data_IF_798654797231
#
_entry.id   IF_798654797231
#
_cell.length_a   1.000
_cell.length_b   1.000
_cell.length_c   1.000
_cell.angle_alpha   90.00
_cell.angle_beta   90.00
_cell.angle_gamma   90.00
#
_symmetry.space_group_name_H-M   'P 1'
#
loop_
_entity.id
_entity.type
_entity.pdbx_description
1 polymer ?
#
# COMPACT_ATOMS: atom_id res chain seq x y z
N UNK A 1 -15.24 12.04 -74.61
CA UNK A 1 -15.47 11.13 -73.00
C UNK A 1 -13.93 10.88 -72.49
N UNK A 2 -13.10 11.86 -71.99
CA UNK A 2 -12.59 11.08 -71.14
C UNK A 2 -12.84 11.46 -69.77
N UNK A 3 -13.21 9.66 -68.77
CA UNK A 3 -13.42 10.05 -67.29
C UNK A 3 -11.89 10.78 -66.33
N UNK A 4 -11.95 11.36 -65.99
CA UNK A 4 -11.08 11.35 -64.79
C UNK A 4 -11.01 10.94 -63.29
N UNK A 5 -10.78 10.14 -63.19
CA UNK A 5 -10.91 8.82 -61.78
C UNK A 5 -10.58 10.07 -60.97
N UNK A 6 -11.26 10.74 -60.53
CA UNK A 6 -10.50 11.77 -58.80
C UNK A 6 -10.52 10.20 -57.74
N UNK A 7 -9.14 10.06 -57.20
CA UNK A 7 -8.83 9.17 -56.32
C UNK A 7 -8.84 10.11 -55.01
N UNK A 8 -9.58 9.63 -54.48
CA UNK A 8 -9.78 10.12 -53.27
C UNK A 8 -8.61 9.47 -51.88
N UNK A 9 -7.91 10.14 -51.61
CA UNK A 9 -7.11 9.99 -50.70
C UNK A 9 -7.59 9.93 -49.31
N UNK A 10 -7.88 8.84 -48.56
CA UNK A 10 -8.52 8.86 -47.42
C UNK A 10 -6.91 8.74 -46.79
N UNK A 11 -6.99 10.17 -46.23
CA UNK A 11 -5.57 10.59 -44.90
C UNK A 11 -6.59 9.48 -43.45
N UNK A 12 -5.64 8.26 -43.46
CA UNK A 12 -6.14 7.57 -41.96
C UNK A 12 -5.47 8.83 -41.09
N UNK A 13 -6.32 9.41 -40.43
CA UNK A 13 -5.90 9.99 -39.06
C UNK A 13 -5.65 8.68 -37.89
N UNK A 14 -4.57 8.85 -38.01
CA UNK A 14 -4.07 7.51 -36.69
C UNK A 14 -4.41 8.60 -35.56
N UNK A 15 -5.24 8.35 -34.83
CA UNK A 15 -5.41 8.45 -33.57
C UNK A 15 -4.93 7.52 -32.87
N UNK A 16 -3.75 7.74 -31.97
CA UNK A 16 -2.70 7.49 -31.23
C UNK A 16 -3.65 6.97 -30.15
N UNK A 17 -3.71 5.77 -30.06
CA UNK A 17 -4.44 5.43 -29.04
C UNK A 17 -3.69 5.65 -27.83
N UNK A 18 -4.52 6.36 -26.82
CA UNK A 18 -4.24 6.84 -25.91
C UNK A 18 -4.69 6.27 -24.71
N UNK A 19 -4.01 5.89 -23.40
CA UNK A 19 -5.19 5.89 -22.32
C UNK A 19 -5.51 6.60 -22.04
N UNK A 20 -7.01 6.36 -20.75
CA UNK A 20 -7.38 7.66 -20.46
C UNK A 20 -8.22 6.95 -19.17
N UNK A 21 -8.40 7.96 -17.75
CA UNK A 21 -9.49 7.26 -16.76
C UNK A 21 -9.71 8.75 -16.40
N UNK A 22 -11.11 8.69 -16.25
CA UNK A 22 -11.78 9.78 -15.22
C UNK A 22 -12.21 9.01 -13.76
N UNK A 23 -12.63 9.88 -12.99
CA UNK A 23 -12.44 8.87 -11.48
C UNK A 23 -13.55 10.10 -10.63
N UNK A 24 -14.73 9.62 -10.48
CA UNK A 24 -15.40 10.23 -10.09
C UNK A 24 -15.83 10.06 -8.79
N UNK A 25 -15.73 10.60 -7.72
CA UNK A 25 -16.06 9.83 -5.98
C UNK A 25 -16.95 11.04 -5.73
N UNK A 26 -18.15 10.20 -5.06
CA UNK A 26 -19.49 11.18 -5.16
C UNK A 26 -19.46 10.41 -3.24
N UNK A 27 -19.83 11.17 -2.29
CA UNK A 27 -20.44 11.25 -0.67
C UNK A 27 -22.33 11.93 -1.19
N UNK A 28 -22.57 11.08 0.00
CA UNK A 28 -24.08 12.01 0.06
C UNK A 28 -23.88 13.03 0.88
N UNK A 29 -24.75 14.64 0.24
CA UNK A 29 -24.74 16.13 1.03
C UNK A 29 -24.90 15.81 2.35
N UNK A 30 -25.50 14.89 3.00
CA UNK A 30 -24.93 14.83 4.16
C UNK A 30 -25.17 13.28 4.80
N UNK A 31 -23.82 13.42 5.98
CA UNK A 31 -23.90 12.27 6.44
C UNK A 31 -24.62 12.79 8.00
N UNK A 32 -25.40 11.99 9.30
CA UNK A 32 -25.00 11.63 10.75
C UNK A 32 -24.94 10.78 11.03
N UNK A 33 -23.33 10.73 12.06
CA UNK A 33 -22.69 9.33 12.44
C UNK A 33 -22.03 9.29 11.47
N UNK A 34 -20.20 8.92 11.58
CA UNK A 34 -19.51 8.44 10.25
C UNK A 34 -20.03 6.85 10.35
N UNK A 35 -20.94 6.12 11.06
CA UNK A 35 -21.42 4.95 11.10
C UNK A 35 -22.69 4.64 9.98
N UNK A 36 -22.07 4.46 8.80
CA UNK A 36 -22.94 4.28 7.35
C UNK A 36 -22.60 5.62 6.15
N UNK A 37 -21.73 6.27 6.19
CA UNK A 37 -21.16 6.90 5.30
C UNK A 37 -20.31 6.17 4.56
N UNK A 38 -21.02 5.81 3.06
CA UNK A 38 -20.82 4.81 2.47
C UNK A 38 -20.52 6.50 0.90
N UNK A 39 -19.32 6.20 0.27
CA UNK A 39 -19.16 6.83 -0.95
C UNK A 39 -18.86 5.81 -2.01
N UNK A 40 -19.20 6.33 -3.36
CA UNK A 40 -19.61 5.65 -4.27
C UNK A 40 -17.98 6.24 -4.94
N UNK A 41 -17.64 5.07 -5.68
CA UNK A 41 -15.90 5.70 -6.59
C UNK A 41 -16.82 5.21 -7.94
N UNK A 42 -16.66 5.86 -9.21
CA UNK A 42 -17.12 5.75 -10.69
C UNK A 42 -15.61 5.58 -11.42
N UNK A 43 -14.84 4.72 -11.45
CA UNK A 43 -13.84 4.79 -12.28
C UNK A 43 -14.39 4.29 -13.89
N UNK A 44 -14.24 5.80 -14.70
CA UNK A 44 -14.44 5.43 -16.00
C UNK A 44 -12.70 5.36 -17.39
N UNK A 45 -12.74 4.67 -18.30
CA UNK A 45 -11.96 4.33 -19.14
C UNK A 45 -12.72 5.37 -20.17
N UNK A 46 -11.92 6.22 -20.40
CA UNK A 46 -11.80 7.52 -21.56
C UNK A 46 -11.12 7.45 -22.86
N UNK A 47 -9.91 6.41 -22.72
CA UNK A 47 -9.25 6.27 -23.77
C UNK A 47 -9.87 5.41 -24.73
N UNK A 48 -8.91 4.90 -25.77
CA UNK A 48 -9.53 4.20 -26.90
C UNK A 48 -9.36 2.94 -26.97
N UNK A 49 -8.55 2.42 -25.81
CA UNK A 49 -7.69 0.91 -25.75
C UNK A 49 -8.62 0.13 -24.35
N UNK A 50 -8.34 -1.22 -24.38
CA UNK A 50 -8.94 -1.65 -23.20
C UNK A 50 -7.70 -1.27 -21.99
N UNK A 51 -8.24 -1.27 -20.88
CA UNK A 51 -7.07 -0.93 -19.55
C UNK A 51 -7.48 -2.29 -18.54
N UNK A 52 -6.17 -2.55 -18.87
CA UNK A 52 -6.10 -3.99 -17.00
C UNK A 52 -5.75 -3.32 -16.32
N UNK A 53 -6.47 -3.07 -15.17
CA UNK A 53 -6.04 -2.33 -14.03
C UNK A 53 -5.81 -3.31 -13.01
N UNK A 54 -4.65 -3.02 -12.32
CA UNK A 54 -4.64 -3.71 -10.62
C UNK A 54 -5.83 -3.09 -9.92
N UNK A 55 -5.95 -4.21 -9.21
CA UNK A 55 -7.05 -4.08 -7.85
C UNK A 55 -5.89 -3.69 -6.91
N UNK A 56 -5.30 -2.34 -6.86
CA UNK A 56 -4.02 -1.89 -5.97
C UNK A 56 -5.21 -1.59 -4.64
N UNK A 57 -4.53 -2.00 -3.57
CA UNK A 57 -5.32 -1.81 -2.51
C UNK A 57 -4.96 0.03 -1.91
N UNK A 58 -4.19 0.94 -2.60
CA UNK A 58 -4.46 2.36 -2.22
C UNK A 58 -5.31 2.60 -3.16
N UNK A 59 -6.22 2.34 -4.18
CA UNK A 59 -7.10 2.62 -5.21
C UNK A 59 -8.68 2.39 -4.90
N UNK A 60 -9.29 2.76 -5.31
CA UNK A 60 -10.98 2.48 -5.60
C UNK A 60 -11.13 0.98 -6.26
N UNK A 61 -10.72 0.43 -6.52
CA UNK A 61 -10.53 -0.74 -7.28
C UNK A 61 -10.21 -1.99 -6.08
N UNK A 62 -9.79 -1.77 -5.09
CA UNK A 62 -9.61 -2.89 -4.15
C UNK A 62 -10.70 -2.67 -2.96
N UNK A 63 -11.76 -3.63 -2.49
CA UNK A 63 -12.19 -3.33 -1.05
C UNK A 63 -12.12 -3.63 0.12
N UNK A 64 -10.43 -3.65 0.47
CA UNK A 64 -9.54 -3.58 1.36
C UNK A 64 -10.04 -2.43 1.92
N UNK A 65 -10.26 -2.38 3.52
CA UNK A 65 -10.65 -1.26 4.18
C UNK A 65 -9.02 -0.07 4.61
N UNK A 66 -8.56 0.23 3.68
CA UNK A 66 -7.42 0.95 3.46
C UNK A 66 -7.46 2.15 3.36
N UNK A 67 -5.94 3.42 3.41
CA UNK A 67 -6.51 4.33 3.51
C UNK A 67 -6.44 4.97 1.92
N UNK A 68 -7.29 4.70 1.30
CA UNK A 68 -7.32 5.27 -0.35
C UNK A 68 -8.19 6.41 -0.29
N UNK A 69 -8.92 7.33 0.75
CA UNK A 69 -9.01 8.10 0.79
C UNK A 69 -9.01 9.01 1.76
N UNK A 70 -7.91 10.82 1.13
CA UNK A 70 -8.31 11.51 2.04
C UNK A 70 -9.00 12.41 2.24
N UNK A 71 -9.29 12.53 3.94
CA UNK A 71 -10.81 13.61 3.99
C UNK A 71 -9.79 14.46 4.94
N UNK A 72 -9.94 15.46 4.20
CA UNK A 72 -9.79 17.04 5.04
C UNK A 72 -10.95 18.06 4.98
N UNK A 73 -11.14 18.92 6.31
CA UNK A 73 -12.33 19.55 6.52
C UNK A 73 -11.58 20.84 5.65
N UNK A 74 -13.06 21.39 5.02
CA UNK A 74 -13.11 22.71 4.30
C UNK A 74 -11.87 23.80 4.91
N UNK A 75 -11.03 24.08 5.70
CA UNK A 75 -10.22 24.64 6.04
C UNK A 75 -8.78 24.13 6.19
N UNK A 76 -8.96 22.91 5.42
CA UNK A 76 -7.62 21.80 5.64
C UNK A 76 -7.05 22.04 7.08
N UNK A 77 -7.76 22.00 8.27
CA UNK A 77 -7.13 22.41 9.64
C UNK A 77 -7.14 20.87 10.04
N UNK A 78 -7.90 20.07 9.91
CA UNK A 78 -8.67 18.90 10.83
C UNK A 78 -8.34 17.47 9.06
N UNK A 79 -8.05 16.53 9.61
CA UNK A 79 -7.96 15.24 9.43
C UNK A 79 -8.33 14.07 10.11
N UNK A 80 -9.27 13.37 10.08
CA UNK A 80 -9.41 12.46 10.89
C UNK A 80 -8.23 11.30 10.63
N UNK A 81 -8.16 10.57 11.71
CA UNK A 81 -6.82 9.47 12.22
C UNK A 81 -7.49 8.54 11.20
N UNK A 82 -6.99 7.91 10.11
CA UNK A 82 -7.16 6.30 9.50
C UNK A 82 -6.80 5.50 10.83
N UNK A 83 -8.34 4.17 10.51
CA UNK A 83 -8.17 3.36 11.72
C UNK A 83 -8.19 1.65 11.24
N UNK A 84 -8.22 2.37 9.60
CA UNK A 84 -7.91 0.52 9.19
C UNK A 84 -6.95 -0.17 8.79
N UNK A 85 -6.96 -1.04 7.93
CA UNK A 85 -5.68 -2.19 7.62
C UNK A 85 -4.53 -1.15 6.94
N UNK A 86 -3.21 -1.41 7.57
CA UNK A 86 -2.16 -1.12 6.65
C UNK A 86 -1.24 -1.95 6.35
N UNK A 87 -0.79 -2.30 4.94
CA UNK A 87 -0.30 -3.36 4.28
C UNK A 87 0.55 -3.87 3.32
N UNK A 88 1.52 -4.90 3.47
CA UNK A 88 2.35 -4.80 1.71
C UNK A 88 1.75 -5.64 1.00
N UNK A 89 1.80 -5.03 0.13
CA UNK A 89 1.47 -5.49 -1.12
C UNK A 89 2.57 -5.39 -2.08
N UNK A 90 3.01 -5.79 -3.72
CA UNK A 90 3.60 -5.15 -4.34
C UNK A 90 3.14 -5.45 -6.07
N UNK A 91 3.13 -4.16 -6.57
CA UNK A 91 2.03 -4.11 -7.43
C UNK A 91 3.23 -5.60 -8.74
N UNK A 92 4.04 -5.33 -8.76
CA UNK A 92 5.27 -6.55 -9.67
C UNK A 92 4.51 -7.80 -9.79
N UNK A 93 4.80 -8.07 -8.07
CA UNK A 93 4.18 -9.26 -7.55
C UNK A 93 2.79 -9.43 -8.11
N UNK A 94 1.49 -9.35 -7.62
CA UNK A 94 0.70 -9.30 -8.84
C UNK A 94 0.47 -9.47 -9.77
N UNK A 95 0.90 -8.51 -10.66
CA UNK A 95 1.10 -8.36 -12.15
C UNK A 95 1.65 -9.58 -12.61
N UNK A 96 2.44 -10.11 -12.19
CA UNK A 96 3.34 -11.58 -12.41
C UNK A 96 2.94 -12.83 -12.18
N UNK A 97 2.10 -13.07 -11.12
CA UNK A 97 1.12 -13.66 -10.93
C UNK A 97 -0.08 -13.85 -11.83
N UNK A 98 -0.33 -12.73 -12.16
CA UNK A 98 -1.43 -12.44 -13.98
C UNK A 98 -3.13 -13.36 -13.55
N UNK A 99 -3.43 -13.39 -12.43
CA UNK A 99 -4.58 -14.27 -11.59
C UNK A 99 -5.94 -12.78 -12.62
N UNK A 100 -6.80 -13.24 -13.17
CA UNK A 100 -7.94 -12.59 -12.81
C UNK A 100 -8.28 -11.69 -12.11
N UNK A 101 -8.48 -11.90 -11.01
CA UNK A 101 -8.92 -11.26 -10.00
C UNK A 101 -8.35 -10.56 -9.60
N UNK A 102 -6.86 -10.28 -9.74
CA UNK A 102 -6.19 -9.40 -9.55
C UNK A 102 -6.42 -7.98 -10.32
N UNK A 103 -6.88 -8.22 -11.00
CA UNK A 103 -7.36 -7.06 -12.55
C UNK A 103 -8.80 -6.60 -12.31
N UNK A 104 -8.73 -5.43 -12.87
CA UNK A 104 -10.42 -4.96 -13.37
C UNK A 104 -10.32 -4.48 -14.69
N UNK A 105 -10.64 -4.84 -15.58
CA UNK A 105 -10.52 -4.68 -17.30
C UNK A 105 -11.93 -3.58 -17.43
N UNK A 106 -11.37 -3.04 -17.83
CA UNK A 106 -12.42 -1.63 -18.61
C UNK A 106 -12.08 -1.61 -19.94
N UNK A 107 -12.95 -1.84 -20.90
CA UNK A 107 -13.55 -1.62 -22.49
C UNK A 107 -13.19 0.49 -22.79
N UNK A 108 -12.95 0.30 -23.72
CA UNK A 108 -13.51 1.87 -23.86
C UNK A 108 -14.77 2.15 -23.54
N UNK A 109 -14.64 3.56 -22.98
CA UNK A 109 -16.22 3.95 -22.35
C UNK A 109 -16.41 3.13 -21.30
N UNK A 110 -16.00 2.20 -20.52
CA UNK A 110 -16.40 1.31 -19.83
C UNK A 110 -16.57 2.06 -18.39
N UNK A 111 -17.77 1.84 -17.84
CA UNK A 111 -17.35 2.07 -16.22
C UNK A 111 -17.16 1.18 -15.24
N UNK A 112 -16.86 1.24 -14.24
CA UNK A 112 -17.02 0.31 -12.72
C UNK A 112 -17.49 1.41 -11.65
N UNK A 113 -18.39 0.65 -10.85
CA UNK A 113 -18.81 1.95 -9.55
C UNK A 113 -18.62 0.42 -8.45
N UNK A 114 -18.23 1.29 -7.74
CA UNK A 114 -17.95 0.51 -6.57
C UNK A 114 -17.93 1.50 -4.98
N UNK A 115 -18.80 0.91 -4.12
CA UNK A 115 -19.36 1.81 -3.14
C UNK A 115 -18.62 1.59 -1.78
N UNK A 116 -17.45 2.07 -0.96
CA UNK A 116 -16.52 2.48 -0.11
C UNK A 116 -17.54 2.73 1.02
N UNK A 117 -17.43 1.67 2.24
CA UNK A 117 -18.14 2.38 3.55
C UNK A 117 -16.82 2.68 4.20
N UNK A 118 -17.41 3.96 5.49
CA UNK A 118 -16.15 4.98 6.09
C UNK A 118 -15.24 5.17 5.29
N UNK A 119 -15.50 5.68 3.77
CA UNK A 119 -14.61 6.43 2.96
C UNK A 119 -14.16 7.70 3.02
N UNK A 120 -13.42 8.09 2.54
CA UNK A 120 -13.20 10.07 2.27
C UNK A 120 -13.50 10.60 0.57
N UNK A 121 -12.61 11.98 0.84
CA UNK A 121 -13.44 12.46 -0.29
C UNK A 121 -12.25 12.66 -2.15
N UNK A 122 -11.13 12.69 -1.34
CA UNK A 122 -10.29 12.51 -2.50
C UNK A 122 -9.71 11.92 -2.25
N UNK A 123 -9.77 10.42 -3.31
CA UNK A 123 -9.43 9.04 -3.74
C UNK A 123 -7.81 8.97 -4.33
N UNK A 124 -6.87 8.34 -3.91
CA UNK A 124 -5.77 8.64 -5.09
C UNK A 124 -6.48 7.62 -6.84
N UNK A 125 -5.55 8.42 -7.54
CA UNK A 125 -5.96 8.62 -8.64
C UNK A 125 -5.18 8.07 -9.44
N UNK A 126 -3.77 7.37 -8.67
CA UNK A 126 -3.03 6.54 -9.59
C UNK A 126 -3.47 5.52 -9.72
N UNK A 127 -3.62 4.89 -10.90
CA UNK A 127 -3.42 3.17 -11.08
C UNK A 127 -2.65 2.56 -11.89
N UNK A 128 -2.09 1.40 -10.72
CA UNK A 128 -1.34 0.51 -11.94
C UNK A 128 -1.76 -0.32 -13.13
N UNK A 129 -1.44 -0.23 -13.92
CA UNK A 129 -2.24 -1.22 -15.45
C UNK A 129 -0.97 -1.81 -15.83
N UNK A 130 -1.32 -3.30 -16.77
CA UNK A 130 -0.47 -4.02 -17.19
C UNK A 130 -0.61 -3.59 -18.48
N UNK A 131 -0.16 -2.83 -19.48
CA UNK A 131 0.07 -2.78 -21.38
C UNK A 131 -0.06 -3.87 -22.06
N UNK A 132 -0.41 -3.78 -23.27
CA UNK A 132 -0.29 -5.00 -24.69
C UNK A 132 0.60 -5.50 -24.53
N UNK A 133 1.92 -4.99 -23.98
CA UNK A 133 3.37 -5.29 -23.75
C UNK A 133 3.48 -6.27 -22.62
N UNK A 134 2.59 -6.33 -21.55
CA UNK A 134 2.27 -7.24 -21.05
C UNK A 134 3.36 -6.14 -19.52
N UNK A 135 3.62 -4.82 -19.87
CA UNK A 135 4.50 -4.18 -19.11
C UNK A 135 3.64 -3.51 -18.04
N UNK A 136 4.23 -3.31 -16.45
CA UNK A 136 3.40 -2.86 -15.57
C UNK A 136 3.95 -1.31 -15.51
N UNK A 137 3.17 -0.40 -15.96
CA UNK A 137 2.50 0.82 -15.96
C UNK A 137 1.81 1.64 -15.17
N UNK A 138 2.04 3.03 -14.73
CA UNK A 138 1.24 3.71 -14.23
C UNK A 138 0.09 4.74 -15.02
N UNK A 139 -0.84 5.28 -14.70
CA UNK A 139 -1.94 5.65 -15.32
C UNK A 139 -2.46 7.05 -13.92
N UNK A 140 -2.74 8.09 -14.34
CA UNK A 140 -3.04 8.92 -13.26
C UNK A 140 -4.58 9.25 -14.02
N UNK A 141 -5.79 9.20 -13.50
CA UNK A 141 -7.09 9.93 -13.70
C UNK A 141 -7.44 10.91 -13.19
N UNK A 142 -7.83 11.66 -14.08
CA UNK A 142 -8.63 13.24 -13.81
C UNK A 142 -9.66 13.04 -12.49
N UNK A 143 -9.59 13.62 -11.54
CA UNK A 143 -10.53 13.23 -10.66
C UNK A 143 -11.53 14.20 -9.81
N UNK A 144 -12.72 13.89 -10.08
CA UNK A 144 -13.61 14.47 -9.34
C UNK A 144 -14.34 14.31 -8.11
N UNK A 145 -14.85 15.10 -7.09
CA UNK A 145 -15.41 14.83 -6.08
C UNK A 145 -16.19 15.75 -5.42
N UNK A 146 -17.08 15.83 -4.97
CA UNK A 146 -18.46 16.67 -4.60
C UNK A 146 -18.63 17.05 -2.60
N UNK A 147 -18.24 17.98 -2.06
CA UNK A 147 -18.59 18.24 -0.65
C UNK A 147 -19.80 17.52 0.23
N UNK A 148 -19.40 17.53 1.04
CA UNK A 148 -20.17 16.76 1.91
C UNK A 148 -20.07 17.36 3.51
N UNK A 149 -21.61 17.47 4.22
CA UNK A 149 -21.30 17.72 5.75
C UNK A 149 -21.56 16.24 6.52
N UNK A 150 -20.72 16.18 7.45
CA UNK A 150 -20.80 15.20 8.58
C UNK A 150 -21.00 16.33 9.98
N UNK A 151 -21.96 15.28 11.13
CA UNK A 151 -22.37 16.22 12.22
C UNK A 151 -22.49 14.69 13.19
N UNK A 152 -22.85 14.79 14.20
CA UNK A 152 -22.48 13.48 15.22
C UNK A 152 -21.36 13.26 15.50
N UNK A 153 -21.29 11.34 15.90
CA UNK A 153 -20.19 10.98 16.12
C UNK A 153 -19.07 10.87 14.70
N UNK A 154 -17.66 11.22 15.51
CA UNK A 154 -17.34 11.32 14.40
C UNK A 154 -15.74 10.03 14.23
N UNK A 155 -16.32 8.75 15.22
CA UNK A 155 -15.39 8.18 15.37
C UNK A 155 -16.48 6.45 15.44
N UNK A 156 -15.93 5.74 14.23
CA UNK A 156 -16.64 4.30 14.16
C UNK A 156 -16.11 3.64 15.59
N UNK A 157 -17.20 2.70 16.12
CA UNK A 157 -16.60 1.74 17.23
C UNK A 157 -15.68 0.73 16.38
N UNK A 158 -14.60 0.71 16.75
CA UNK A 158 -13.42 -0.59 15.95
C UNK A 158 -14.08 -1.74 16.47
N UNK A 159 -14.75 -2.87 15.11
CA UNK A 159 -14.99 -3.67 14.82
C UNK A 159 -14.29 -5.09 15.34
N UNK A 160 -13.08 -4.53 15.74
CA UNK A 160 -12.30 -5.73 16.46
C UNK A 160 -12.35 -6.33 17.82
N UNK A 161 -12.64 -7.13 17.93
CA UNK A 161 -12.42 -7.20 19.38
C UNK A 161 -10.84 -7.10 19.86
N UNK A 162 -11.09 -5.89 20.65
CA UNK A 162 -9.48 -5.22 21.04
C UNK A 162 -8.76 -6.49 21.30
N UNK A 163 -7.94 -7.26 20.98
CA UNK A 163 -6.96 -8.62 21.41
C UNK A 163 -6.30 -7.63 23.16
N UNK A 164 -6.23 -8.36 23.92
CA UNK A 164 -6.24 -7.58 25.34
C UNK A 164 -5.24 -7.16 25.63
N UNK A 165 -4.96 -6.25 26.16
CA UNK A 165 -3.65 -5.03 26.25
C UNK A 165 -2.42 -6.58 26.81
N UNK A 166 -0.78 -5.55 26.36
CA UNK A 166 0.22 -6.28 26.41
C UNK A 166 -0.07 -7.43 28.18
N UNK A 167 -0.43 -8.14 28.11
CA UNK A 167 -0.24 -9.00 28.97
C UNK A 167 1.39 -9.29 29.19
N UNK A 168 2.15 -9.42 30.20
CA UNK A 168 3.48 -9.28 30.31
C UNK A 168 3.55 -10.96 30.09
N UNK A 169 3.70 -11.34 28.80
CA UNK A 169 3.69 -12.19 27.76
C UNK A 169 5.48 -12.73 27.89
N UNK A 170 5.86 -13.63 27.89
CA UNK A 170 6.72 -14.22 27.74
C UNK A 170 7.46 -13.48 26.38
N UNK A 171 8.73 -12.58 26.01
CA UNK A 171 9.27 -12.62 24.63
C UNK A 171 9.62 -13.66 24.03
N UNK A 172 8.37 -14.06 23.27
CA UNK A 172 8.24 -15.47 22.61
C UNK A 172 7.48 -15.25 21.64
N UNK A 173 7.82 -15.58 20.13
CA UNK A 173 6.56 -15.83 19.51
C UNK A 173 5.78 -16.33 19.40
N UNK A 174 4.35 -15.88 19.23
CA UNK A 174 3.13 -16.41 19.11
C UNK A 174 2.40 -16.85 18.24
N UNK A 175 1.80 -17.65 17.96
CA UNK A 175 0.77 -18.24 16.63
C UNK A 175 -0.43 -18.07 16.96
N UNK A 176 -1.31 -17.98 15.80
CA UNK A 176 -2.69 -18.18 15.60
C UNK A 176 -3.12 -18.39 14.51
N UNK A 177 -3.18 -19.91 14.43
CA UNK A 177 -4.07 -20.68 13.31
C UNK A 177 -2.74 -21.24 12.27
N UNK A 178 -1.33 -20.98 12.92
CA UNK A 178 -0.33 -21.70 12.06
C UNK A 178 0.26 -23.30 12.55
N UNK A 179 0.13 -23.59 11.04
CA UNK A 179 0.54 -25.32 10.96
C UNK A 179 2.17 -25.21 11.59
N UNK A 180 2.78 -26.37 11.90
CA UNK A 180 4.38 -26.45 12.65
C UNK A 180 4.88 -25.62 11.34
N UNK A 181 5.24 -26.49 10.00
CA UNK A 181 5.57 -25.41 8.81
C UNK A 181 5.74 -23.80 9.02
N UNK A 182 5.09 -23.70 8.90
CA UNK A 182 4.36 -22.07 9.03
C UNK A 182 4.98 -21.44 9.84
N UNK A 183 5.03 -22.22 11.34
CA UNK A 183 5.61 -21.40 12.29
C UNK A 183 7.29 -21.92 12.25
N UNK A 184 7.44 -22.74 11.63
CA UNK A 184 9.33 -22.39 11.05
C UNK A 184 9.56 -21.70 10.57
N UNK A 185 8.80 -21.28 8.85
CA UNK A 185 8.60 -20.57 8.05
C UNK A 185 8.98 -18.93 9.30
N UNK A 186 7.94 -18.33 9.92
CA UNK A 186 7.95 -17.58 10.35
C UNK A 186 8.76 -17.28 11.48
N UNK A 187 9.17 -17.99 12.55
CA UNK A 187 10.33 -18.09 13.15
C UNK A 187 11.54 -17.88 12.39
N UNK A 188 11.86 -18.13 11.02
CA UNK A 188 13.27 -18.32 10.59
C UNK A 188 13.25 -16.62 10.18
N UNK A 189 11.99 -16.17 9.52
CA UNK A 189 12.13 -14.99 8.99
C UNK A 189 11.79 -13.71 10.14
N UNK A 190 11.38 -13.60 11.33
CA UNK A 190 11.15 -13.21 12.52
C UNK A 190 12.86 -13.08 12.88
N UNK A 191 13.64 -14.33 12.93
CA UNK A 191 14.97 -14.05 13.41
C UNK A 191 15.85 -13.38 12.27
N UNK A 192 15.41 -13.56 11.18
CA UNK A 192 16.58 -12.57 10.21
C UNK A 192 15.63 -11.27 10.09
N UNK A 193 14.73 -10.86 10.29
CA UNK A 193 14.02 -9.57 10.44
C UNK A 193 14.22 -8.82 11.71
N UNK A 194 14.93 -9.38 13.07
CA UNK A 194 15.19 -9.05 14.18
C UNK A 194 17.19 -8.45 13.90
N UNK A 195 17.78 -9.66 12.92
CA UNK A 195 18.93 -9.18 12.06
C UNK A 195 19.18 -8.23 11.42
N UNK A 196 18.15 -7.54 10.88
CA UNK A 196 18.08 -6.29 9.52
C UNK A 196 18.07 -5.27 10.22
N UNK A 197 17.10 -4.92 11.49
CA UNK A 197 16.60 -4.08 12.38
C UNK A 197 18.08 -3.68 13.01
N UNK A 198 18.97 -4.68 13.95
CA UNK A 198 20.08 -4.81 14.54
C UNK A 198 21.36 -3.93 13.67
N UNK A 199 21.46 -4.38 12.13
CA UNK A 199 22.29 -4.22 11.38
C UNK A 199 21.56 -3.13 10.54
N UNK A 200 20.49 -2.29 10.52
CA UNK A 200 20.38 -0.77 10.40
C UNK A 200 20.31 0.10 11.55
N UNK A 201 20.32 -0.25 12.68
CA UNK A 201 21.12 0.32 14.03
C UNK A 201 22.17 0.57 14.05
N UNK A 202 22.87 -0.26 13.63
CA UNK A 202 24.59 -0.28 13.70
C UNK A 202 24.88 1.10 12.42
N UNK A 203 24.08 0.64 11.61
CA UNK A 203 24.84 1.72 10.06
C UNK A 203 24.23 3.02 10.61
N UNK A 204 22.77 3.03 10.63
CA UNK A 204 22.34 4.40 11.06
C UNK A 204 22.98 5.39 12.06
N UNK A 205 23.67 4.68 13.43
CA UNK A 205 24.64 5.27 14.42
C UNK A 205 25.90 5.35 13.78
N UNK A 206 26.46 4.83 12.63
CA UNK A 206 27.62 5.03 12.05
C UNK A 206 27.95 6.01 10.81
N UNK A 207 26.78 6.31 10.43
CA UNK A 207 26.67 8.21 9.13
C UNK A 207 25.77 8.89 10.27
N UNK A 208 26.75 10.16 9.21
CA UNK A 208 26.94 11.53 9.81
C UNK A 208 26.36 12.30 8.33
N UNK A 209 26.40 11.91 7.40
CA UNK A 209 26.10 12.38 6.22
C UNK A 209 25.36 11.62 5.39
N UNK A 210 24.58 11.86 3.74
CA UNK A 210 24.08 10.81 3.02
C UNK A 210 25.11 10.03 2.79
N UNK A 211 24.66 8.66 2.48
CA UNK A 211 25.35 8.27 1.90
C UNK A 211 24.39 7.16 1.05
N UNK A 212 25.29 6.27 0.05
CA UNK A 212 23.99 5.70 -1.26
C UNK A 212 23.18 4.92 -0.61
N UNK A 213 23.05 4.04 0.43
CA UNK A 213 22.15 3.95 0.94
C UNK A 213 20.89 4.16 1.51
N UNK A 214 21.39 5.30 2.07
CA UNK A 214 20.54 6.03 2.91
C UNK A 214 19.92 6.81 1.50
N UNK A 215 20.53 7.65 1.02
CA UNK A 215 19.53 8.73 -0.19
C UNK A 215 19.09 7.54 -1.05
N UNK A 216 19.28 6.31 -1.35
CA UNK A 216 18.39 5.43 -2.36
C UNK A 216 16.66 5.62 -1.46
N UNK A 217 17.12 5.36 -0.21
CA UNK A 217 15.42 5.38 0.37
C UNK A 217 14.84 5.92 0.72
N UNK A 218 15.40 7.29 1.34
CA UNK A 218 15.10 8.19 2.11
C UNK A 218 15.51 9.68 1.74
N UNK A 219 16.45 9.33 0.82
CA UNK A 219 15.76 10.73 -0.44
C UNK A 219 17.24 11.53 0.71
N UNK A 220 17.25 13.07 0.12
CA UNK A 220 18.61 13.69 0.65
C UNK A 220 18.47 14.03 2.36
N UNK A 221 19.91 13.70 2.77
CA UNK A 221 20.01 13.87 4.12
C UNK A 221 19.98 15.02 4.69
N UNK A 222 19.26 14.62 6.35
CA UNK A 222 19.52 15.79 7.03
C UNK A 222 19.46 14.58 8.70
N UNK A 223 20.21 15.66 9.35
CA UNK A 223 20.16 14.93 11.07
C UNK A 223 19.06 15.23 11.63
N UNK A 224 17.59 15.24 11.12
CA UNK A 224 16.57 15.87 11.79
C UNK A 224 15.65 14.06 10.92
N UNK A 225 15.50 13.92 9.85
CA UNK A 225 15.36 13.01 9.42
C UNK A 225 15.87 11.62 9.67
N UNK A 226 17.38 11.99 9.39
CA UNK A 226 18.29 10.56 10.08
C UNK A 226 17.62 10.42 11.61
N UNK A 227 17.59 11.33 12.32
CA UNK A 227 17.23 10.89 13.72
C UNK A 227 15.83 10.21 13.66
N UNK A 228 14.75 10.49 12.76
CA UNK A 228 13.63 10.22 12.56
C UNK A 228 13.55 9.04 11.92
N UNK A 229 14.53 8.12 11.21
CA UNK A 229 14.74 6.79 10.81
C UNK A 229 14.84 5.93 12.07
N UNK A 230 16.07 6.58 12.80
CA UNK A 230 16.75 5.81 13.64
C UNK A 230 16.01 5.27 14.95
N UNK A 231 14.93 6.36 15.11
CA UNK A 231 13.69 6.32 16.11
C UNK A 231 12.88 5.16 15.82
N UNK A 232 12.67 5.26 14.44
CA UNK A 232 11.26 4.30 14.25
C UNK A 232 12.18 2.68 14.29
N UNK A 233 13.40 2.33 13.62
CA UNK A 233 14.18 1.39 14.12
C UNK A 233 14.44 1.06 15.06
N UNK A 234 14.75 1.80 16.29
CA UNK A 234 15.37 1.56 17.47
C UNK A 234 13.76 0.98 18.17
N UNK A 235 12.70 1.90 17.84
CA UNK A 235 11.53 1.48 18.55
C UNK A 235 10.78 -0.06 18.02
N UNK A 236 11.33 -0.50 16.92
CA UNK A 236 10.66 -2.10 16.25
C UNK A 236 12.47 -3.00 17.39
N UNK A 237 13.32 -2.66 16.87
CA UNK A 237 14.20 -3.35 18.04
C UNK A 237 14.30 -4.89 17.75
N UNK A 238 13.56 -5.69 18.41
CA UNK A 238 12.97 -7.01 18.46
C UNK A 238 11.58 -7.78 18.80
N UNK A 239 10.64 -6.47 18.21
CA UNK A 239 9.74 -6.59 17.87
C UNK A 239 9.14 -8.15 17.46
N UNK A 240 9.97 -8.10 16.22
CA UNK A 240 9.35 -9.67 15.36
C UNK A 240 9.32 -11.25 16.20
N UNK A 241 10.58 -11.27 17.24
CA UNK A 241 10.68 -11.78 18.38
C UNK A 241 9.25 -12.46 19.17
N UNK A 242 9.05 -10.86 19.50
CA UNK A 242 7.68 -11.12 20.37
C UNK A 242 6.50 -10.80 19.69
N UNK A 243 5.92 -10.89 18.35
CA UNK A 243 5.02 -10.65 17.46
C UNK A 243 3.75 -11.87 17.72
N UNK A 244 2.75 -11.63 17.78
CA UNK A 244 1.84 -12.91 16.91
C UNK A 244 1.46 -12.53 16.41
N UNK A 245 1.83 -13.37 15.63
CA UNK A 245 1.94 -14.26 13.78
C UNK A 245 0.31 -14.63 13.05
N UNK A 246 -0.59 -14.28 13.13
CA UNK A 246 -1.93 -14.98 12.66
C UNK A 246 -1.75 -15.76 10.90
N UNK A 247 -2.02 -16.90 10.88
CA UNK A 247 -2.05 -17.60 9.44
C UNK A 247 -2.90 -18.05 8.84
N UNK A 248 -4.27 -17.38 9.43
CA UNK A 248 -6.07 -18.29 8.77
C UNK A 248 -7.18 -16.57 8.68
N UNK A 249 -6.73 -15.68 9.64
CA UNK A 249 -7.70 -14.25 9.48
C UNK A 249 -7.19 -13.63 8.34
N UNK A 250 -6.38 -13.70 7.34
CA UNK A 250 -6.25 -12.61 6.23
C UNK A 250 -7.14 -13.73 4.95
N UNK A 251 -6.64 -15.12 4.90
CA UNK A 251 -7.80 -15.94 4.26
C UNK A 251 -8.96 -15.69 4.41
N UNK A 252 -9.74 -15.28 5.71
CA UNK A 252 -11.24 -14.86 5.96
C UNK A 252 -11.54 -13.15 5.72
N UNK A 253 -10.88 -12.63 5.86
CA UNK A 253 -11.08 -11.17 5.72
C UNK A 253 -11.66 -10.99 4.47
N UNK A 254 -12.87 -10.41 4.64
CA UNK A 254 -13.23 -9.73 3.36
C UNK A 254 -13.00 -8.57 2.62
N UNK A 255 -12.38 -8.53 1.25
CA UNK A 255 -11.92 -7.14 0.98
C UNK A 255 -10.83 -7.36 0.88
N UNK A 256 -10.21 -8.30 1.91
CA UNK A 256 -8.34 -8.26 1.14
C UNK A 256 -8.20 -9.58 0.00
N UNK A 257 -7.71 -9.40 -0.95
CA UNK A 257 -6.92 -10.52 -1.53
C UNK A 257 -5.77 -11.13 -1.19
N UNK A 258 -6.24 -12.07 -0.51
CA UNK A 258 -4.90 -13.45 0.52
C UNK A 258 -3.88 -13.58 -0.63
N UNK A 259 -4.07 -13.81 -1.82
CA UNK A 259 -2.94 -14.54 -2.80
C UNK A 259 -2.43 -13.73 -3.80
N UNK A 260 -2.40 -12.26 -3.54
CA UNK A 260 -1.86 -10.82 -3.99
C UNK A 260 -1.22 -9.96 -2.76
N UNK A 261 -2.06 -9.99 -1.55
CA UNK A 261 -1.65 -9.64 -0.19
C UNK A 261 -0.38 -10.56 0.60
N UNK A 262 0.77 -9.47 1.22
CA UNK A 262 1.95 -9.94 1.52
C UNK A 262 1.66 -10.41 2.95
N UNK A 263 1.03 -9.54 4.07
CA UNK A 263 0.41 -9.23 5.44
C UNK A 263 -0.27 -7.60 5.56
N UNK A 264 -0.44 -7.90 6.84
CA UNK A 264 -1.56 -6.37 7.05
C UNK A 264 -1.52 -6.12 8.66
N UNK A 265 -1.29 -4.95 9.23
CA UNK A 265 -1.82 -5.09 10.55
C UNK A 265 -2.64 -3.83 10.36
N UNK A 266 -3.49 -3.47 12.57
CA UNK A 266 -3.73 -2.06 12.93
C UNK A 266 -2.83 -1.57 13.54
N UNK A 267 -2.79 -0.16 13.08
CA UNK A 267 -1.14 0.39 13.63
C UNK A 267 -2.07 0.71 14.65
N UNK A 268 -2.95 0.95 15.30
CA UNK A 268 -3.20 0.76 16.68
C UNK A 268 -3.84 -0.11 17.54
N UNK A 269 -2.88 -1.61 17.01
CA UNK A 269 -3.36 -2.64 17.77
C UNK A 269 -1.83 -3.18 17.43
N UNK A 270 -0.38 -2.89 18.70
CA UNK A 270 0.75 -3.48 18.22
C UNK A 270 1.11 -4.64 18.65
N UNK A 271 1.70 -5.53 17.87
CA UNK A 271 1.59 -6.94 18.42
C UNK A 271 1.32 -8.11 17.90
N UNK A 272 0.47 -7.42 16.79
CA UNK A 272 -0.25 -8.82 15.92
C UNK A 272 0.25 -8.56 14.60
N UNK A 273 0.81 -9.58 13.57
CA UNK A 273 0.62 -9.35 12.11
C UNK A 273 -0.03 -10.38 11.39
N UNK A 274 -0.80 -10.06 10.51
CA UNK A 274 -1.58 -11.06 9.73
C UNK A 274 -1.13 -11.51 8.66
N UNK A 275 -0.77 -12.62 8.10
CA UNK A 275 0.02 -13.46 7.01
C UNK A 275 -0.62 -13.68 6.22
N UNK A 276 -0.59 -13.23 4.95
CA UNK A 276 -1.04 -13.64 3.77
C UNK A 276 -0.57 -14.35 2.84
N UNK A 277 -1.30 -14.90 2.03
CA UNK A 277 -0.83 -15.83 0.65
C UNK A 277 1.12 -15.68 -0.35
N UNK A 278 1.04 -14.41 -0.12
CA UNK A 278 2.19 -13.97 -0.94
C UNK A 278 3.48 -14.00 0.18
N UNK A 279 3.30 -14.05 1.55
CA UNK A 279 4.26 -13.98 2.64
C UNK A 279 5.10 -15.56 2.52
N UNK A 280 3.83 -16.46 1.89
CA UNK A 280 4.68 -18.02 1.89
C UNK A 280 5.20 -18.04 0.64
N UNK A 281 5.04 -17.93 -0.23
CA UNK A 281 5.95 -17.86 -1.99
C UNK A 281 7.01 -16.95 -1.26
N UNK A 282 7.30 -16.03 -0.68
CA UNK A 282 8.56 -15.14 -0.11
C UNK A 282 9.73 -15.31 0.11
N UNK A 283 10.54 -15.40 -0.35
CA UNK A 283 12.07 -15.82 0.19
C UNK A 283 12.21 -15.61 1.86
N UNK A 284 13.23 -16.28 2.44
CA UNK A 284 13.20 -15.59 4.30
C UNK A 284 14.16 -14.17 4.32
N UNK A 285 15.08 -14.13 2.89
CA UNK A 285 15.65 -12.56 2.96
C UNK A 285 15.97 -12.22 1.93
N UNK A 286 16.57 -11.08 0.90
CA UNK A 286 16.49 -10.58 0.15
C UNK A 286 15.21 -9.59 -0.34
N UNK A 287 15.22 -9.50 -1.32
CA UNK A 287 14.07 -8.16 -1.66
C UNK A 287 12.88 -8.70 -1.64
N UNK A 288 11.91 -7.99 -1.02
CA UNK A 288 10.63 -8.34 -0.68
C UNK A 288 10.30 -9.54 -0.05
N UNK A 289 10.56 -10.02 1.00
CA UNK A 289 11.23 -11.30 1.77
C UNK A 289 10.54 -11.46 2.51
N UNK A 290 10.35 -12.11 3.50
CA UNK A 290 9.67 -12.49 4.37
C UNK A 290 9.88 -11.87 6.14
N UNK A 291 11.32 -11.80 6.19
CA UNK A 291 11.97 -11.33 6.96
C UNK A 291 11.93 -9.38 6.69
N UNK A 292 12.07 -8.46 5.21
CA UNK A 292 11.43 -7.64 5.05
C UNK A 292 10.29 -6.85 5.26
N UNK A 293 9.06 -7.81 5.16
CA UNK A 293 7.83 -8.23 4.93
C UNK A 293 7.23 -7.71 6.51
N UNK A 294 8.25 -8.63 7.32
CA UNK A 294 8.06 -8.40 9.38
C UNK A 294 8.48 -7.02 9.26
N UNK A 295 9.53 -6.23 8.95
CA UNK A 295 10.21 -5.34 8.80
C UNK A 295 9.03 -3.88 8.36
N UNK A 296 8.55 -4.15 7.36
CA UNK A 296 7.28 -3.23 6.95
C UNK A 296 6.09 -3.19 7.75
N UNK A 297 5.41 -4.58 8.06
CA UNK A 297 4.20 -4.52 9.20
C UNK A 297 4.65 -3.80 10.18
N UNK A 298 6.20 -3.87 11.33
CA UNK A 298 6.32 -3.64 12.21
C UNK A 298 6.44 -2.14 12.37
N UNK A 299 6.78 -1.39 11.14
CA UNK A 299 7.42 0.01 11.05
C UNK A 299 5.45 0.91 11.43
N UNK A 300 4.54 0.29 10.51
CA UNK A 300 3.08 0.95 11.03
C UNK A 300 2.76 0.66 11.92
N UNK A 301 3.11 -0.20 12.89
CA UNK A 301 2.46 0.32 14.73
C UNK A 301 3.12 1.98 14.91
N UNK A 302 2.10 2.55 15.41
CA UNK A 302 2.08 3.64 15.87
C UNK A 302 3.23 3.95 17.21
N UNK A 303 3.68 3.23 17.89
CA UNK A 303 4.71 3.15 18.62
C UNK A 303 6.07 2.32 18.49
N UNK A 304 6.53 2.39 17.12
CA UNK A 304 7.14 2.55 15.89
C UNK A 304 7.82 3.27 15.11
N UNK A 305 6.87 4.25 14.64
CA UNK A 305 6.76 5.15 14.00
C UNK A 305 5.43 5.19 13.36
N UNK A 306 4.49 4.57 13.02
CA UNK A 306 3.55 4.88 12.46
C UNK A 306 3.37 4.98 10.93
N UNK A 307 4.38 4.63 10.28
CA UNK A 307 4.85 4.84 8.70
C UNK A 307 3.35 4.20 7.91
N UNK A 308 3.10 4.51 7.00
CA UNK A 308 1.97 4.85 5.86
C UNK A 308 2.12 3.84 4.63
N UNK A 309 1.58 3.33 4.06
CA UNK A 309 1.37 2.73 2.45
C UNK A 309 1.46 4.05 1.86
N UNK A 310 2.58 4.72 1.54
CA UNK A 310 2.44 5.80 0.48
C UNK A 310 2.66 5.17 -1.08
N UNK A 311 3.05 4.44 -1.12
CA UNK A 311 4.16 3.65 -2.68
C UNK A 311 4.33 2.19 -2.32
N UNK A 312 3.70 1.20 -3.17
CA UNK A 312 4.71 -0.19 -3.34
C UNK A 312 5.75 -0.60 -4.31
N UNK A 313 6.42 -1.40 -3.94
CA UNK A 313 7.75 -1.56 -5.00
C UNK A 313 8.91 -0.61 -4.97
N UNK A 314 9.74 -1.19 -5.04
CA UNK A 314 11.45 -0.59 -4.89
C UNK A 314 11.60 0.82 -5.67
N UNK A 315 10.74 0.47 -7.00
CA UNK A 315 10.88 1.74 -7.87
C UNK A 315 10.24 3.06 -7.25
N UNK A 316 8.92 2.51 -7.02
CA UNK A 316 8.28 3.70 -6.54
C UNK A 316 8.71 4.45 -5.18
N UNK A 317 9.37 3.48 -4.37
CA UNK A 317 9.84 4.06 -3.05
C UNK A 317 11.28 4.71 -3.08
N UNK A 318 12.23 4.65 -4.27
CA UNK A 318 13.71 4.98 -4.92
C UNK A 318 12.70 6.54 -5.38
N UNK A 319 11.61 6.45 -5.97
CA UNK A 319 10.86 7.93 -6.50
C UNK A 319 10.21 8.44 -5.56
N UNK A 320 10.13 7.91 -4.74
CA UNK A 320 9.26 8.95 -3.63
C UNK A 320 9.97 9.38 -2.69
N UNK A 321 11.07 8.82 -2.44
CA UNK A 321 12.96 9.32 -1.72
C UNK A 321 13.17 10.52 -2.63
N UNK A 322 13.10 10.50 -3.95
CA UNK A 322 13.89 11.60 -5.01
C UNK A 322 12.61 13.03 -4.28
N UNK A 323 11.47 12.65 -4.81
CA UNK A 323 10.57 13.55 -5.12
C UNK A 323 9.93 13.82 -3.83
N UNK A 324 9.55 13.25 -2.41
CA UNK A 324 9.23 13.57 -1.49
C UNK A 324 9.80 13.07 -0.11
N UNK A 325 10.96 13.39 0.08
CA UNK A 325 12.04 12.36 1.58
C UNK A 325 10.91 12.72 2.73
N UNK A 326 10.21 13.57 2.77
CA UNK A 326 9.53 13.35 4.14
C UNK A 326 8.22 12.21 4.08
N UNK A 327 7.50 11.91 2.85
CA UNK A 327 6.78 10.63 2.57
C UNK A 327 7.60 9.15 2.78
N UNK A 328 9.29 9.52 2.19
CA UNK A 328 10.19 8.25 2.30
C UNK A 328 10.01 8.02 3.42
N UNK A 329 10.60 8.86 4.65
CA UNK A 329 11.03 8.08 5.50
C UNK A 329 9.73 8.19 6.71
N UNK A 330 8.08 7.93 6.00
CA UNK A 330 7.22 7.79 6.50
C UNK A 330 6.46 6.63 5.87
N UNK A 331 7.44 5.65 4.50
CA UNK A 331 6.29 4.72 3.83
C UNK A 331 7.31 3.61 4.38
N UNK A 332 6.65 2.52 4.77
CA UNK A 332 6.88 1.23 5.04
C UNK A 332 7.83 0.33 4.32
N UNK A 333 7.46 0.79 2.97
CA UNK A 333 8.08 -0.36 1.59
C UNK A 333 9.76 0.37 1.92
N UNK A 334 10.18 1.54 2.32
CA UNK A 334 11.05 2.01 2.29
C UNK A 334 11.74 1.68 3.57
N UNK A 335 11.15 1.85 4.44
CA UNK A 335 12.09 1.01 5.55
C UNK A 335 12.35 -0.57 5.39
N UNK A 336 11.33 -1.18 4.84
CA UNK A 336 11.46 -2.76 3.94
C UNK A 336 12.88 -2.74 3.22
N UNK A 337 12.85 -1.84 2.48
CA UNK A 337 14.09 -2.32 1.24
C UNK A 337 15.28 -1.42 2.05
N UNK A 338 15.44 -0.46 2.67
CA UNK A 338 16.49 0.06 3.34
C UNK A 338 16.86 -1.04 4.26
N UNK A 339 16.41 -1.82 4.87
CA UNK A 339 16.93 -2.81 5.61
C UNK A 339 16.86 -4.22 4.92
N UNK A 340 16.54 -4.74 3.92
CA UNK A 340 16.72 -5.65 3.07
C UNK A 340 18.21 -5.30 2.55
N UNK A 341 18.39 -4.15 2.02
CA UNK A 341 19.69 -3.47 0.98
C UNK A 341 20.15 -4.90 0.04
N UNK A 342 19.09 -4.99 -0.35
CA UNK A 342 19.50 -5.80 -1.44
C UNK A 342 19.28 -5.30 -3.40
N UNK A 343 19.62 -4.89 -4.02
CA UNK A 343 21.78 -5.71 -3.64
C UNK A 343 21.83 -4.64 -2.68
N UNK A 344 23.30 -4.80 -2.29
CA UNK A 344 23.98 -4.36 -1.19
C UNK A 344 24.63 -2.90 -1.40
N UNK A 345 24.27 -1.77 -1.20
CA UNK A 345 24.55 -0.62 -0.62
C UNK A 345 24.94 0.25 0.27
N UNK A 346 26.37 0.76 -0.03
CA UNK A 346 26.84 1.29 1.13
C UNK A 346 26.25 2.88 1.34
#
# INVERSE_FOLDING_TARGET
MKSAISAALLSAITVSAAPGLVLDVTAPPSAVDVDGLTVKAVLKNTGTESLKLLNDPRTVLSKAPTDTFSITSDANTQTPKFTGIKLKYVPATAAAKARDADFTVLAPGQSIEIDHALAGFAANNVFNYVDASGELKTIEASSNSNRFKLAGKLVAPSTNPKTRARSISKRVVSYAGCSSSQQSLVSAAATASNTYVANVNTYLNGISSGTTRYTTWFGAYTAARLSTVRSHYTSIGTDATSTTYDCTTCQNTSGIDYDSTYAYVYSDEPGTIYLCGVFWDAPVTGTDSRAGTIVHENSHFEVNGGTSDWVYGQSSAKSLATSNPTRAIDNADNHEYFAENNPSLS
#
